data_IF_389120026651
#
_entry.id   IF_389120026651
#
_cell.length_a   1.000
_cell.length_b   1.000
_cell.length_c   1.000
_cell.angle_alpha   90.00
_cell.angle_beta   90.00
_cell.angle_gamma   90.00
#
_symmetry.space_group_name_H-M   'P 1'
#
loop_
_entity.id
_entity.type
_entity.pdbx_description
1 polymer ?
#
# COMPACT_ATOMS: atom_id res chain seq x y z
N UNK A 1 24.92 -0.10 -6.07
CA UNK A 1 24.54 0.57 -5.13
C UNK A 1 22.83 -0.76 -4.81
N UNK A 2 22.56 -0.80 -3.33
CA UNK A 2 21.53 -1.70 -3.24
C UNK A 2 20.38 -1.09 -3.03
N UNK A 3 19.50 -0.51 -3.43
CA UNK A 3 18.60 0.59 -3.85
C UNK A 3 17.71 0.04 -2.30
N UNK A 4 17.63 -0.68 -1.87
CA UNK A 4 16.78 -1.07 -0.57
C UNK A 4 17.67 -0.37 0.98
N UNK A 5 18.71 0.27 0.54
CA UNK A 5 19.16 1.04 1.39
C UNK A 5 19.46 2.42 0.86
N UNK A 6 18.88 2.97 0.18
CA UNK A 6 18.41 4.98 -0.22
C UNK A 6 17.29 5.26 -0.55
N UNK A 7 16.86 4.35 -0.61
CA UNK A 7 15.53 4.32 -0.89
C UNK A 7 14.58 4.63 0.24
N UNK A 8 13.96 5.99 1.04
CA UNK A 8 13.54 5.95 2.09
C UNK A 8 12.72 7.37 1.69
N UNK A 9 11.58 7.59 2.76
CA UNK A 9 10.54 8.91 2.82
C UNK A 9 11.94 9.74 3.80
N UNK A 10 11.69 11.01 3.73
CA UNK A 10 12.14 12.34 4.46
C UNK A 10 11.51 11.61 5.68
N UNK A 11 12.82 11.35 6.80
CA UNK A 11 12.47 11.04 8.03
C UNK A 11 12.31 12.22 8.62
N UNK A 12 11.94 11.48 10.44
CA UNK A 12 12.13 13.45 11.46
C UNK A 12 11.03 14.03 11.33
N UNK A 13 10.18 14.73 12.29
CA UNK A 13 8.57 15.41 12.37
C UNK A 13 9.19 17.31 12.12
N UNK A 14 10.37 17.38 11.28
CA UNK A 14 10.28 18.71 10.54
C UNK A 14 9.95 19.39 9.35
N UNK A 15 9.92 20.84 8.97
CA UNK A 15 8.59 20.76 7.84
C UNK A 15 8.80 19.83 6.88
N UNK A 16 10.21 19.51 6.42
CA UNK A 16 10.47 19.11 5.18
C UNK A 16 10.41 17.18 5.29
N UNK A 17 9.72 16.97 6.44
CA UNK A 17 9.84 15.49 7.17
C UNK A 17 7.92 14.90 6.09
N UNK A 18 8.20 13.47 5.93
CA UNK A 18 7.32 13.38 5.31
C UNK A 18 5.71 12.83 6.19
N UNK A 19 6.18 12.99 7.46
CA UNK A 19 5.05 13.20 8.74
C UNK A 19 4.03 14.28 8.25
N UNK A 20 5.00 15.44 8.43
CA UNK A 20 4.36 16.44 7.53
C UNK A 20 3.67 16.74 5.94
N UNK A 21 4.78 15.77 5.17
CA UNK A 21 3.42 16.04 3.99
C UNK A 21 3.04 15.50 3.48
N UNK A 22 2.79 13.93 4.28
CA UNK A 22 2.32 12.60 3.57
C UNK A 22 0.73 13.22 3.02
N UNK A 23 0.21 14.17 2.99
CA UNK A 23 -1.11 14.46 2.59
C UNK A 23 -2.38 13.72 1.25
N UNK A 24 -1.64 13.45 0.55
CA UNK A 24 -2.06 12.59 -0.51
C UNK A 24 -2.09 11.34 -0.69
N UNK A 25 -1.38 10.31 0.09
CA UNK A 25 -1.03 9.18 1.18
C UNK A 25 -2.09 9.07 2.35
N UNK A 26 -2.62 9.89 2.93
CA UNK A 26 -3.47 10.54 3.78
C UNK A 26 -5.25 10.07 2.93
N UNK A 27 -4.79 10.79 2.24
CA UNK A 27 -6.26 10.93 1.41
C UNK A 27 -6.59 9.62 0.42
N UNK A 28 -5.76 9.11 0.01
CA UNK A 28 -5.21 7.69 -0.78
C UNK A 28 -6.09 6.87 0.34
N UNK A 29 -5.36 6.54 1.64
CA UNK A 29 -5.81 5.77 2.64
C UNK A 29 -7.34 5.81 3.00
N UNK A 30 -7.89 7.15 2.92
CA UNK A 30 -9.01 7.57 3.28
C UNK A 30 -10.15 7.03 1.98
N UNK A 31 -10.03 7.22 0.69
CA UNK A 31 -10.75 7.01 -0.52
C UNK A 31 -10.85 5.52 -0.99
N UNK A 32 -9.46 4.70 0.12
CA UNK A 32 -9.49 3.00 -0.14
C UNK A 32 -10.52 2.53 1.68
N UNK A 33 -11.38 3.53 1.95
CA UNK A 33 -11.55 2.74 3.61
C UNK A 33 -12.79 2.31 3.67
N UNK A 34 -13.30 2.46 2.26
CA UNK A 34 -14.78 1.17 2.43
C UNK A 34 -14.17 -0.01 1.71
N UNK A 35 -13.22 0.00 0.69
CA UNK A 35 -12.56 -1.72 0.47
C UNK A 35 -12.24 -1.97 1.69
N UNK A 36 -11.04 -1.13 2.34
CA UNK A 36 -10.39 -1.54 3.70
C UNK A 36 -12.05 -1.92 4.96
N UNK A 37 -13.10 -1.66 4.96
CA UNK A 37 -14.02 -1.96 5.80
C UNK A 37 -14.69 -2.79 5.48
N UNK A 38 -15.06 -3.38 3.91
CA UNK A 38 -15.70 -4.37 3.29
C UNK A 38 -14.72 -6.08 3.59
N UNK A 39 -13.38 -5.59 3.23
CA UNK A 39 -12.28 -6.34 3.33
C UNK A 39 -12.30 -7.24 4.94
N UNK A 40 -12.13 -6.35 5.66
CA UNK A 40 -12.11 -6.66 7.28
C UNK A 40 -13.69 -7.23 7.76
N UNK A 41 -14.28 -6.78 7.38
CA UNK A 41 -15.87 -7.40 7.64
C UNK A 41 -16.30 -8.82 7.02
N UNK A 42 -15.80 -9.19 5.42
CA UNK A 42 -15.76 -9.96 5.08
C UNK A 42 -14.74 -11.26 5.59
N UNK A 43 -13.77 -10.60 6.43
CA UNK A 43 -12.73 -11.69 6.41
C UNK A 43 -13.63 -11.92 8.23
N UNK A 44 -14.35 -10.95 8.67
CA UNK A 44 -14.52 -11.40 10.25
C UNK A 44 -16.38 -12.44 10.03
N UNK A 45 -16.81 -12.35 9.15
CA UNK A 45 -17.97 -13.13 8.85
C UNK A 45 -18.66 -14.34 9.54
N UNK A 46 -17.62 -14.93 10.29
CA UNK A 46 -17.73 -16.64 10.90
C UNK A 46 -16.98 -16.13 12.21
N UNK A 47 -16.25 -14.74 12.26
CA UNK A 47 -16.15 -14.15 13.42
C UNK A 47 -14.39 -14.21 13.41
N UNK A 48 -13.54 -13.21 14.36
CA UNK A 48 -12.48 -13.15 14.33
C UNK A 48 -11.48 -14.31 15.41
N UNK A 49 -10.55 -14.32 15.15
CA UNK A 49 -9.24 -15.17 15.92
C UNK A 49 -9.23 -15.19 17.29
N UNK A 50 -8.66 -14.87 18.28
CA UNK A 50 -8.50 -14.79 19.42
C UNK A 50 -7.17 -13.83 19.28
N UNK A 51 -6.12 -13.93 18.30
CA UNK A 51 -5.74 -12.70 18.30
C UNK A 51 -4.93 -12.56 16.49
N UNK A 52 -5.90 -11.08 16.24
CA UNK A 52 -5.57 -11.13 14.87
C UNK A 52 -4.64 -10.77 14.89
N UNK A 53 -3.74 -11.08 13.45
CA UNK A 53 -2.16 -10.42 13.16
C UNK A 53 -2.31 -9.47 11.82
N UNK A 54 -1.64 -8.49 11.89
CA UNK A 54 -2.19 -7.36 10.94
C UNK A 54 -0.26 -7.35 10.88
N UNK A 55 -0.60 -7.14 9.06
CA UNK A 55 0.94 -6.50 8.51
C UNK A 55 0.44 -5.21 7.83
N UNK A 56 1.19 -3.73 8.01
CA UNK A 56 1.73 -3.11 7.06
C UNK A 56 2.09 -3.14 6.52
N UNK A 57 2.95 -3.21 4.58
CA UNK A 57 4.03 -3.05 4.24
C UNK A 57 4.02 -1.93 4.04
N UNK A 58 5.27 -1.28 4.35
CA UNK A 58 5.98 0.00 4.20
C UNK A 58 5.36 0.96 4.52
N UNK A 59 5.09 1.45 6.43
CA UNK A 59 4.51 1.86 6.92
C UNK A 59 4.67 3.40 6.90
N UNK A 60 6.30 3.70 6.38
CA UNK A 60 6.69 4.92 6.58
C UNK A 60 7.10 5.52 7.69
N UNK A 61 7.26 6.84 8.00
CA UNK A 61 7.43 7.33 9.04
C UNK A 61 6.09 8.52 9.63
N UNK A 62 5.00 8.53 10.12
CA UNK A 62 4.30 9.47 11.11
C UNK A 62 3.11 8.69 10.41
N UNK A 63 2.19 9.28 10.87
CA UNK A 63 0.83 9.17 11.64
C UNK A 63 -0.42 8.14 10.20
N UNK A 64 0.09 8.14 9.37
CA UNK A 64 -1.05 7.35 8.43
C UNK A 64 -0.67 6.20 8.55
N UNK A 65 0.24 5.48 9.31
CA UNK A 65 0.01 4.06 9.26
C UNK A 65 -0.81 3.81 11.14
N UNK A 66 -0.61 4.85 11.55
CA UNK A 66 -1.02 4.13 13.15
C UNK A 66 -2.61 4.75 12.74
N UNK A 67 -2.69 6.14 11.89
CA UNK A 67 -4.75 5.87 11.12
C UNK A 67 -5.13 5.06 11.00
N UNK A 68 -4.37 3.76 10.06
CA UNK A 68 -4.59 2.38 9.61
C UNK A 68 -4.88 1.08 10.56
N UNK A 69 -3.95 1.56 11.77
CA UNK A 69 -4.66 0.68 12.62
C UNK A 69 -5.43 0.85 13.44
N UNK A 70 -5.75 2.13 13.99
CA UNK A 70 -6.78 2.65 14.68
C UNK A 70 -8.43 1.82 13.99
N UNK A 71 -8.16 2.46 12.60
CA UNK A 71 -9.55 1.74 12.22
C UNK A 71 -9.60 0.80 11.84
N UNK A 72 -8.49 -0.32 11.42
CA UNK A 72 -8.64 -1.61 11.94
C UNK A 72 -9.24 -2.54 13.24
N UNK A 73 -8.77 -1.60 14.21
CA UNK A 73 -8.80 -1.98 14.99
C UNK A 73 -10.60 -1.62 15.72
N UNK A 74 -11.32 -0.20 15.50
CA UNK A 74 -12.49 -0.09 15.51
C UNK A 74 -13.51 -0.92 14.83
N UNK A 75 -13.31 -1.27 13.41
CA UNK A 75 -13.75 -2.38 12.70
C UNK A 75 -14.03 -3.74 13.22
N UNK A 76 -12.78 -4.44 13.51
CA UNK A 76 -12.76 -5.66 13.95
C UNK A 76 -13.39 -5.71 15.49
N UNK A 77 -13.36 -4.37 16.24
CA UNK A 77 -14.32 -4.11 17.35
C UNK A 77 -15.35 -4.05 17.09
N UNK A 78 -16.17 -3.58 16.58
CA UNK A 78 -17.75 -3.49 15.57
C UNK A 78 -18.46 -5.03 16.06
N UNK A 79 -17.50 -5.63 14.96
CA UNK A 79 -17.70 -7.29 14.11
C UNK A 79 -17.79 -8.30 15.57
N UNK A 80 -16.79 -7.82 16.21
CA UNK A 80 -16.85 -8.95 17.74
C UNK A 80 -17.95 -8.85 18.24
N UNK A 81 -18.99 -10.07 18.56
CA UNK A 81 -19.70 -10.52 19.31
C UNK A 81 -19.54 -9.72 20.89
N UNK A 82 -20.38 -8.33 20.89
CA UNK A 82 -20.80 -7.85 22.21
C UNK A 82 -21.13 -9.02 23.60
N UNK A 83 -19.97 -9.20 24.04
CA UNK A 83 -20.75 -10.38 25.14
C UNK A 83 -21.99 -9.72 26.37
N UNK A 84 -22.79 -10.26 26.17
CA UNK A 84 -23.87 -9.63 27.09
C UNK A 84 -23.60 -9.27 28.34
N UNK A 85 -23.55 -8.06 28.78
CA UNK A 85 -23.03 -7.15 30.18
C UNK A 85 -23.88 -8.34 31.05
N UNK A 86 -23.35 -9.98 31.63
CA UNK A 86 -23.92 -10.06 32.95
C UNK A 86 -22.82 -11.27 32.86
N UNK A 87 -21.84 -11.03 33.64
CA UNK A 87 -21.42 -11.26 35.13
C UNK A 87 -20.05 -10.88 35.49
N UNK A 88 -20.00 -10.33 36.49
CA UNK A 88 -18.96 -9.53 37.25
C UNK A 88 -17.56 -11.06 37.53
N UNK A 89 -16.56 -11.27 36.52
CA UNK A 89 -15.30 -10.76 37.00
C UNK A 89 -14.50 -10.41 35.94
N UNK A 90 -13.84 -8.86 35.87
CA UNK A 90 -12.95 -8.63 35.89
C UNK A 90 -11.69 -9.02 34.98
N UNK A 91 -11.40 -10.44 33.69
CA UNK A 91 -10.53 -10.53 33.89
C UNK A 91 -10.08 -9.78 32.01
N UNK A 92 -8.73 -8.80 32.19
CA UNK A 92 -8.79 -8.05 32.00
C UNK A 92 -7.67 -8.66 30.50
N UNK A 93 -8.57 -9.22 29.73
CA UNK A 93 -7.74 -9.53 28.67
C UNK A 93 -8.55 -8.94 27.15
N UNK A 94 -9.24 -7.76 27.31
CA UNK A 94 -9.82 -7.38 26.59
C UNK A 94 -9.15 -5.84 25.99
N UNK A 95 -8.31 -5.80 25.16
CA UNK A 95 -8.03 -4.66 23.99
C UNK A 95 -6.20 -4.73 24.07
N UNK A 96 -5.18 -4.95 23.92
CA UNK A 96 -4.16 -5.53 23.94
C UNK A 96 -3.73 -5.32 22.36
N UNK A 97 -3.11 -3.88 22.49
CA UNK A 97 -2.55 -3.51 21.06
C UNK A 97 -1.11 -3.67 21.21
N UNK A 98 -0.46 -4.84 20.17
CA UNK A 98 1.06 -5.20 20.11
C UNK A 98 1.79 -4.73 18.83
N UNK A 99 2.38 -3.58 18.99
CA UNK A 99 3.01 -2.90 17.69
C UNK A 99 4.56 -3.06 17.37
N UNK A 100 5.06 -3.83 16.52
CA UNK A 100 6.67 -4.61 16.62
C UNK A 100 7.13 -3.61 14.86
N UNK A 101 7.85 -3.00 14.49
CA UNK A 101 8.68 -2.80 13.52
C UNK A 101 9.02 -4.09 12.93
N UNK A 102 9.30 -4.32 11.49
CA UNK A 102 9.93 -5.25 10.98
C UNK A 102 10.59 -4.48 9.71
N UNK A 103 12.21 -4.66 10.00
CA UNK A 103 12.77 -3.98 8.69
C UNK A 103 13.15 -5.30 8.02
N UNK A 104 13.38 -4.54 6.13
CA UNK A 104 13.48 -5.29 5.85
C UNK A 104 12.50 -4.77 3.93
N UNK A 105 12.87 -5.79 2.86
CA UNK A 105 12.26 -4.65 1.76
C UNK A 105 11.17 -6.69 1.46
N UNK A 106 9.99 -5.96 1.45
CA UNK A 106 9.02 -6.82 1.40
C UNK A 106 8.74 -7.86 -0.44
N UNK A 107 10.13 -7.31 -1.06
CA UNK A 107 10.29 -8.44 -2.20
C UNK A 107 10.95 -9.20 -1.68
N UNK A 108 11.25 -9.70 -0.58
CA UNK A 108 12.07 -10.68 0.62
C UNK A 108 10.90 -11.56 1.68
N UNK A 109 10.74 -12.34 2.01
CA UNK A 109 10.63 -13.23 3.38
C UNK A 109 10.61 -12.52 4.54
N UNK A 110 9.23 -11.51 4.85
CA UNK A 110 9.98 -10.87 6.28
C UNK A 110 8.99 -11.88 7.55
N UNK A 111 8.21 -12.97 6.90
CA UNK A 111 7.32 -13.51 8.49
C UNK A 111 7.91 -15.14 7.68
N UNK A 112 7.40 -15.74 8.97
CA UNK A 112 6.65 -17.23 9.12
C UNK A 112 5.41 -17.34 8.19
N UNK A 113 5.77 -18.68 7.57
CA UNK A 113 4.91 -19.24 6.95
C UNK A 113 3.35 -19.02 7.60
N UNK A 114 2.15 -18.94 7.26
CA UNK A 114 1.19 -18.85 7.58
C UNK A 114 0.84 -18.45 9.32
N UNK A 115 1.64 -17.19 9.49
CA UNK A 115 1.16 -16.16 10.90
C UNK A 115 0.95 -15.07 10.83
N UNK A 116 0.18 -14.63 9.59
CA UNK A 116 -1.02 -13.04 9.45
C UNK A 116 -1.90 -13.18 8.92
N UNK A 117 -2.90 -12.55 9.03
CA UNK A 117 -4.46 -12.64 8.91
C UNK A 117 -4.78 -11.75 7.87
N UNK A 118 -4.41 -10.54 7.99
CA UNK A 118 -4.24 -9.41 7.17
C UNK A 118 -2.92 -8.80 6.93
N UNK A 119 -2.61 -8.58 5.58
CA UNK A 119 -1.61 -7.40 5.28
C UNK A 119 -2.35 -6.06 4.17
N UNK A 120 -1.95 -5.44 4.48
CA UNK A 120 -1.81 -4.04 3.97
C UNK A 120 -0.96 -3.07 3.51
N UNK A 121 -1.01 -2.46 2.49
CA UNK A 121 -0.21 -1.83 1.65
C UNK A 121 -0.95 -0.78 0.66
N UNK A 122 -0.11 0.35 1.01
CA UNK A 122 -0.67 1.72 0.49
C UNK A 122 0.48 2.36 0.09
N UNK A 123 0.29 3.25 -1.92
CA UNK A 123 1.69 3.87 -1.97
C UNK A 123 3.07 3.58 -2.02
N UNK A 124 3.26 1.74 -1.93
CA UNK A 124 4.09 1.62 -1.64
C UNK A 124 4.61 0.89 -2.80
N UNK A 125 3.78 -0.28 -3.47
CA UNK A 125 4.24 -1.52 -4.39
C UNK A 125 4.34 -1.39 -5.99
N UNK A 126 4.23 0.14 -6.16
CA UNK A 126 5.16 0.85 -7.08
C UNK A 126 6.70 1.10 -7.33
N UNK A 127 7.23 1.19 -6.28
CA UNK A 127 8.66 0.99 -5.84
C UNK A 127 9.35 -0.27 -6.31
N UNK A 128 10.02 -0.18 -7.49
CA UNK A 128 10.40 -1.39 -7.78
C UNK A 128 11.78 -1.66 -6.88
N UNK A 129 12.30 -2.95 -6.80
CA UNK A 129 13.93 -3.50 -5.80
C UNK A 129 14.69 -3.19 -6.78
N UNK A 130 14.70 -2.88 -8.17
CA UNK A 130 15.98 -2.03 -8.98
C UNK A 130 15.62 -1.41 -9.91
N UNK A 131 16.06 -0.77 -10.50
CA UNK A 131 16.00 -0.23 -11.80
C UNK A 131 16.19 -1.14 -12.59
N UNK A 132 14.96 -1.08 -13.73
CA UNK A 132 15.26 -2.25 -14.92
C UNK A 132 16.66 -2.18 -15.54
N UNK A 133 17.25 -3.33 -15.83
CA UNK A 133 18.27 -3.46 -16.84
C UNK A 133 18.22 -2.54 -18.35
N UNK A 134 18.67 -2.09 -19.13
CA UNK A 134 19.37 -1.67 -20.15
C UNK A 134 18.59 -0.50 -20.36
N UNK A 135 17.70 0.52 -19.10
CA UNK A 135 17.71 1.76 -19.53
C UNK A 135 19.40 2.91 -19.27
N UNK A 136 19.69 2.51 -20.24
CA UNK A 136 21.29 3.74 -19.82
C UNK A 136 20.83 4.37 -21.53
N UNK A 137 21.34 5.76 -20.27
CA UNK A 137 20.53 6.93 -21.37
C UNK A 137 19.16 7.11 -21.73
N UNK A 138 18.08 7.47 -20.76
CA UNK A 138 17.07 8.24 -20.67
C UNK A 138 16.84 9.74 -20.92
N UNK A 139 17.78 10.35 -21.71
CA UNK A 139 17.92 11.34 -22.72
C UNK A 139 16.87 12.38 -21.75
N UNK A 140 17.35 12.48 -20.53
CA UNK A 140 16.92 13.10 -19.65
C UNK A 140 15.47 13.56 -18.54
N UNK A 141 14.85 12.20 -18.92
CA UNK A 141 13.70 11.46 -18.24
C UNK A 141 14.21 10.80 -17.28
N UNK A 142 13.69 11.03 -15.99
CA UNK A 142 13.70 10.28 -14.73
C UNK A 142 12.76 9.47 -14.80
N UNK A 143 12.06 8.99 -15.11
CA UNK A 143 10.82 7.83 -15.26
C UNK A 143 11.46 7.12 -16.35
N UNK A 144 10.62 5.56 -16.34
CA UNK A 144 10.91 4.53 -16.93
C UNK A 144 9.86 4.42 -18.03
N UNK A 145 8.86 5.66 -18.27
CA UNK A 145 8.50 5.90 -19.74
C UNK A 145 7.86 7.28 -20.23
N UNK A 146 8.70 7.20 -21.12
CA UNK A 146 8.40 8.57 -22.05
C UNK A 146 7.29 9.32 -21.78
N UNK A 147 6.22 9.21 -21.42
CA UNK A 147 5.00 9.89 -21.23
C UNK A 147 5.41 10.91 -20.04
N UNK A 148 6.45 10.69 -19.12
CA UNK A 148 6.54 11.61 -17.64
C UNK A 148 7.12 12.62 -17.83
N UNK A 149 6.60 14.08 -17.44
CA UNK A 149 7.52 15.32 -17.71
C UNK A 149 8.86 15.28 -17.29
N UNK A 150 9.57 15.69 -18.36
CA UNK A 150 11.13 16.11 -17.97
C UNK A 150 11.31 16.33 -16.63
N UNK A 151 12.37 15.97 -15.93
CA UNK A 151 12.92 16.58 -15.10
C UNK A 151 12.90 18.01 -15.26
N UNK A 152 12.66 19.07 -15.45
CA UNK A 152 12.43 20.36 -15.87
C UNK A 152 13.52 21.26 -14.90
N UNK A 153 13.67 21.10 -13.84
CA UNK A 153 14.63 21.26 -12.61
C UNK A 153 15.79 21.01 -12.68
N UNK A 154 16.09 19.74 -13.03
CA UNK A 154 17.44 19.45 -13.09
C UNK A 154 18.15 19.90 -14.38
N UNK A 155 17.02 19.61 -15.24
CA UNK A 155 17.84 20.36 -17.12
C UNK A 155 18.30 21.79 -16.79
N UNK A 156 17.43 22.59 -15.54
CA UNK A 156 17.78 24.33 -15.20
C UNK A 156 19.14 23.77 -14.73
N UNK A 157 19.12 23.39 -13.53
CA UNK A 157 20.35 23.27 -12.81
C UNK A 157 21.90 22.62 -13.72
N UNK A 158 21.56 21.84 -14.55
CA UNK A 158 22.66 21.27 -15.47
C UNK A 158 22.74 22.64 -16.28
N UNK A 159 21.99 23.04 -16.87
CA UNK A 159 22.16 24.43 -17.82
C UNK A 159 22.93 25.52 -17.11
N UNK A 160 22.71 25.72 -15.67
CA UNK A 160 23.47 26.67 -14.78
C UNK A 160 25.04 25.62 -14.56
N UNK A 161 25.14 24.66 -14.62
CA UNK A 161 26.65 24.45 -14.31
C UNK A 161 26.60 23.46 -13.30
N UNK A 162 25.56 23.35 -12.32
CA UNK A 162 25.54 22.61 -10.86
C UNK A 162 25.09 20.67 -10.90
N UNK A 163 24.97 20.30 -12.14
CA UNK A 163 24.93 19.26 -12.80
C UNK A 163 25.42 18.67 -13.94
N UNK A 164 25.90 17.39 -14.20
CA UNK A 164 26.38 17.05 -15.43
C UNK A 164 25.21 16.49 -16.16
N UNK A 165 24.79 16.78 -17.32
CA UNK A 165 23.93 16.06 -18.37
C UNK A 165 24.17 14.72 -18.04
N UNK A 166 25.39 14.27 -17.98
CA UNK A 166 25.55 12.75 -17.85
C UNK A 166 25.01 11.71 -16.67
N UNK A 167 25.03 12.35 -15.84
CA UNK A 167 24.45 12.04 -14.16
C UNK A 167 22.95 11.76 -14.55
N UNK A 168 22.17 13.21 -14.83
CA UNK A 168 21.05 13.16 -15.00
C UNK A 168 20.74 12.10 -16.36
N UNK A 169 21.22 12.02 -17.82
CA UNK A 169 20.73 11.05 -18.56
C UNK A 169 20.94 9.61 -17.97
N UNK A 170 21.90 9.30 -16.94
CA UNK A 170 22.12 7.52 -16.20
C UNK A 170 21.24 7.67 -15.09
N UNK A 171 20.18 8.71 -14.43
CA UNK A 171 19.91 8.89 -13.36
C UNK A 171 18.13 8.09 -13.62
N UNK A 172 17.79 6.70 -13.36
CA UNK A 172 16.25 6.43 -13.07
C UNK A 172 15.84 5.89 -11.89
N UNK A 173 14.86 6.64 -11.89
CA UNK A 173 13.52 6.34 -10.68
C UNK A 173 13.11 5.10 -10.81
N UNK A 174 13.43 4.06 -9.65
CA UNK A 174 12.82 2.48 -9.34
C UNK A 174 11.30 2.57 -9.37
N UNK A 175 10.51 3.28 -10.21
CA UNK A 175 9.33 3.94 -9.73
C UNK A 175 8.24 3.08 -10.94
N UNK A 176 7.23 2.33 -10.72
CA UNK A 176 6.79 2.21 -11.94
C UNK A 176 4.97 2.45 -11.69
N UNK A 177 4.45 2.52 -12.66
CA UNK A 177 2.82 2.84 -12.68
C UNK A 177 2.18 1.93 -13.53
N UNK A 178 1.72 0.94 -12.99
CA UNK A 178 0.80 -0.03 -13.74
C UNK A 178 -0.09 0.28 -13.93
N UNK A 179 -0.56 -0.29 -15.21
CA UNK A 179 -2.29 -0.04 -15.71
C UNK A 179 -3.19 -1.33 -14.84
N UNK A 180 -3.94 -0.78 -14.48
CA UNK A 180 -5.48 -2.17 -13.65
C UNK A 180 -5.23 -3.48 -14.44
N UNK A 181 -4.79 -3.27 -15.69
CA UNK A 181 -4.87 -4.55 -16.87
C UNK A 181 -3.81 -5.63 -16.35
N UNK A 182 -2.57 -4.78 -16.14
CA UNK A 182 -1.33 -5.37 -15.75
C UNK A 182 -1.50 -6.11 -13.96
N UNK A 183 -1.85 -5.30 -13.31
CA UNK A 183 -2.13 -5.77 -11.82
C UNK A 183 -2.73 -6.82 -11.64
N UNK A 184 -4.21 -6.99 -12.48
CA UNK A 184 -5.00 -8.16 -12.62
C UNK A 184 -4.32 -9.10 -13.37
N UNK A 185 -3.16 -9.14 -14.22
CA UNK A 185 -2.51 -10.43 -15.18
C UNK A 185 -1.63 -10.90 -14.45
N UNK A 186 -1.15 -10.00 -13.40
CA UNK A 186 0.11 -10.08 -12.40
C UNK A 186 -0.42 -11.66 -11.48
N UNK A 187 -1.76 -11.11 -11.10
CA UNK A 187 -2.47 -11.87 -10.20
C UNK A 187 -2.67 -12.78 -10.12
N UNK A 188 -3.21 -13.25 -11.78
CA UNK A 188 -4.28 -14.23 -12.11
C UNK A 188 -2.59 -15.25 -12.96
N UNK A 189 -1.69 -14.48 -13.12
CA UNK A 189 -0.72 -15.35 -13.59
C UNK A 189 0.61 -16.09 -12.43
N UNK A 190 0.09 -15.54 -11.50
CA UNK A 190 1.23 -15.76 -10.09
C UNK A 190 0.06 -17.20 -9.17
N UNK A 191 -1.28 -16.92 -9.11
CA UNK A 191 -2.51 -17.75 -9.37
C UNK A 191 -2.60 -18.07 -7.43
N UNK A 192 -1.31 -17.40 -6.48
CA UNK A 192 -1.74 -17.71 -5.45
C UNK A 192 -3.05 -16.50 -4.63
N UNK A 193 -3.20 -15.53 -5.07
CA UNK A 193 -4.31 -14.69 -4.60
C UNK A 193 -5.61 -14.65 -5.41
N UNK A 194 -7.21 -14.54 -5.39
CA UNK A 194 -8.16 -14.32 -5.93
C UNK A 194 -8.31 -12.86 -5.39
N UNK A 195 -8.35 -12.13 -7.00
CA UNK A 195 -8.83 -10.48 -6.65
C UNK A 195 -10.68 -10.34 -6.79
N UNK A 196 -10.74 -10.04 -5.13
CA UNK A 196 -12.52 -9.83 -5.18
C UNK A 196 -12.68 -8.53 -5.04
N UNK A 197 -11.51 -7.27 -5.40
CA UNK A 197 -12.03 -5.70 -5.51
C UNK A 197 -11.02 -4.80 -6.21
N UNK A 198 -11.06 -4.51 -7.38
CA UNK A 198 -10.13 -3.76 -7.90
C UNK A 198 -10.89 -2.28 -8.36
N UNK A 199 -10.84 -1.04 -7.47
CA UNK A 199 -10.96 0.18 -7.43
C UNK A 199 -10.02 1.16 -7.74
N UNK A 200 -10.60 1.93 -9.15
CA UNK A 200 -9.17 3.24 -8.72
C UNK A 200 -9.87 4.53 -8.81
N UNK A 201 -9.20 5.64 -8.16
CA UNK A 201 -9.71 6.84 -7.38
C UNK A 201 -8.65 7.95 -8.36
N UNK A 202 -9.29 8.61 -9.41
CA UNK A 202 -9.05 9.88 -9.72
C UNK A 202 -8.91 10.98 -8.57
N UNK A 203 -7.69 11.44 -8.36
CA UNK A 203 -7.25 12.17 -7.70
C UNK A 203 -8.02 13.48 -8.44
N UNK A 204 -9.14 13.97 -7.62
CA UNK A 204 -10.09 15.64 -8.12
C UNK A 204 -11.17 15.29 -9.11
N UNK A 205 -11.68 13.89 -9.10
CA UNK A 205 -13.26 13.93 -10.11
C UNK A 205 -13.81 12.94 -9.61
N UNK A 206 -15.37 13.11 -9.39
CA UNK A 206 -15.63 11.96 -9.17
C UNK A 206 -16.24 10.57 -9.04
N UNK A 207 -16.32 9.65 -8.05
CA UNK A 207 -16.36 7.91 -8.35
C UNK A 207 -16.83 7.63 -9.35
N UNK A 208 -16.15 6.81 -10.64
CA UNK A 208 -16.88 6.16 -11.35
C UNK A 208 -16.84 4.70 -11.02
N UNK A 209 -17.97 4.15 -10.05
CA UNK A 209 -17.70 2.27 -9.76
C UNK A 209 -18.51 1.53 -10.72
N UNK A 210 -17.92 0.86 -11.67
CA UNK A 210 -17.92 -0.28 -12.09
C UNK A 210 -17.75 -1.29 -11.07
N UNK A 211 -19.62 -1.71 -10.75
CA UNK A 211 -19.98 -3.07 -9.91
C UNK A 211 -19.81 -3.93 -10.74
N UNK A 212 -18.82 -5.04 -10.87
CA UNK A 212 -19.75 -6.48 -11.51
C UNK A 212 -20.49 -6.94 -10.21
N UNK A 213 -21.59 -6.83 -10.76
CA UNK A 213 -22.18 -7.72 -10.14
C UNK A 213 -21.83 -9.31 -10.22
N UNK A 214 -21.73 -10.12 -9.17
CA UNK A 214 -22.01 -11.61 -9.50
C UNK A 214 -22.83 -12.30 -9.93
N UNK A 215 -23.05 -12.84 -10.87
CA UNK A 215 -24.38 -13.08 -11.34
C UNK A 215 -24.39 -14.46 -10.65
N UNK A 216 -24.77 -14.94 -9.74
CA UNK A 216 -25.47 -16.42 -9.21
C UNK A 216 -25.94 -16.99 -10.36
N UNK A 217 -25.22 -17.44 -11.17
CA UNK A 217 -25.61 -18.82 -12.22
C UNK A 217 -25.98 -20.01 -10.96
N UNK A 218 -27.70 -19.73 -10.97
CA UNK A 218 -28.31 -20.82 -10.95
C UNK A 218 -28.11 -21.76 -11.68
N UNK A 219 -27.10 -23.14 -11.56
CA UNK A 219 -27.14 -24.65 -12.49
C UNK A 219 -27.73 -25.35 -11.89
N UNK A 220 -29.75 -25.06 -11.98
CA UNK A 220 -30.39 -26.05 -12.17
C UNK A 220 -30.18 -27.28 -13.62
N UNK A 221 -30.42 -28.53 -13.45
CA UNK A 221 -30.60 -29.83 -14.10
C UNK A 221 -29.71 -30.55 -13.95
N UNK A 222 -29.54 -32.27 -13.95
CA UNK A 222 -30.79 -32.83 -14.20
C UNK A 222 -30.72 -33.77 -12.71
#
# INVERSE_FOLDING_TARGET
MVLENVLHMNAGDEESSYAKNSSIQKSLLLNSRKVLEDSINDYGIDGFPQCFKLADLVCSSGPNTLLLVNNIIDIVHANMPKQRLADEKEDTCKDQCFISGVPGSFYTRLFPTRSFDFFHSSSSVHWLSQVPEKLENNKGHIHLTEESPPAESLHDMSSKGFLNEADIDSFNIPFYNPTTDEVKGIIDTEGSFSLESLQTFKHGAEIQSSSNKCYSQNSGFA
#
